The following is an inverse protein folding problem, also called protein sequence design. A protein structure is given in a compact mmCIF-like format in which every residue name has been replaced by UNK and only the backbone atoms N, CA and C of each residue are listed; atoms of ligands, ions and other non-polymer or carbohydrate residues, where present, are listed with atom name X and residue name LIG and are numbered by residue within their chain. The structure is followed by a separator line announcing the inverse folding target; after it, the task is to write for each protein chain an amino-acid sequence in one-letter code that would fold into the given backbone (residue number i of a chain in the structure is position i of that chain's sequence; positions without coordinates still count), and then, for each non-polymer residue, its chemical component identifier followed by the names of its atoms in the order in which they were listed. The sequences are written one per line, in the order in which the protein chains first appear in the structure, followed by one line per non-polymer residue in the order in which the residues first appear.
data_IF_847785624855
#
_entry.id   IF_847785624855
#
_cell.length_a   1.000
_cell.length_b   1.000
_cell.length_c   1.000
_cell.angle_alpha   90.00
_cell.angle_beta   90.00
_cell.angle_gamma   90.00
#
_symmetry.space_group_name_H-M   'P 1'
#
loop_
_entity.id
_entity.type
_entity.pdbx_description
1 polymer ?
#
# COMPACT_ATOMS: atom_id res chain seq x y z
N UNK A 1 29.14 -11.67 28.61
CA UNK A 1 28.14 -10.80 28.22
C UNK A 1 28.26 -10.07 26.55
N UNK A 2 29.07 -10.03 26.29
CA UNK A 2 29.36 -9.76 25.06
C UNK A 2 29.36 -11.03 24.17
N UNK A 3 29.72 -12.77 24.16
CA UNK A 3 29.55 -13.40 23.67
C UNK A 3 28.31 -14.13 23.04
N UNK A 4 27.49 -13.85 24.28
CA UNK A 4 25.89 -13.68 24.06
C UNK A 4 24.96 -13.07 22.43
N UNK A 5 25.60 -11.78 22.65
CA UNK A 5 25.42 -10.57 21.61
C UNK A 5 25.60 -10.82 20.52
N UNK A 6 27.21 -11.45 20.59
CA UNK A 6 27.56 -11.36 18.91
C UNK A 6 27.15 -12.98 18.58
N UNK A 7 26.53 -14.21 19.06
CA UNK A 7 26.12 -15.34 18.82
C UNK A 7 24.25 -15.30 18.55
N UNK A 8 23.82 -14.25 19.03
CA UNK A 8 22.83 -13.47 18.69
C UNK A 8 22.65 -13.01 17.14
N UNK A 9 24.03 -12.09 16.90
CA UNK A 9 24.15 -11.08 15.61
C UNK A 9 24.41 -12.44 14.71
N UNK A 10 25.10 -13.27 15.00
CA UNK A 10 25.51 -14.30 13.74
C UNK A 10 25.03 -14.97 13.67
N UNK A 11 23.86 -15.27 14.55
CA UNK A 11 22.49 -16.41 14.51
C UNK A 11 21.45 -15.77 13.00
N UNK A 12 21.31 -14.30 13.47
CA UNK A 12 20.68 -13.44 12.87
C UNK A 12 20.58 -13.47 11.44
N UNK A 13 22.14 -12.85 11.37
CA UNK A 13 22.51 -12.85 9.48
C UNK A 13 22.72 -14.00 8.79
N UNK A 14 22.94 -14.81 9.80
CA UNK A 14 22.40 -16.57 9.20
C UNK A 14 21.40 -16.94 8.59
N UNK A 15 20.26 -16.79 9.83
CA UNK A 15 19.38 -17.10 9.24
C UNK A 15 18.72 -15.93 8.57
N UNK A 16 18.93 -14.50 8.32
CA UNK A 16 18.85 -13.93 6.85
C UNK A 16 19.28 -14.15 5.89
N UNK A 17 20.52 -15.00 5.38
CA UNK A 17 20.93 -15.71 4.25
C UNK A 17 20.31 -16.90 4.04
N UNK A 18 19.65 -17.69 5.01
CA UNK A 18 18.72 -19.39 5.10
C UNK A 18 17.98 -18.75 4.42
N UNK A 19 17.12 -17.64 4.53
CA UNK A 19 15.64 -17.02 4.45
C UNK A 19 15.56 -17.00 3.21
N UNK A 20 16.89 -16.10 2.75
CA UNK A 20 16.96 -15.45 0.93
C UNK A 20 17.12 -16.40 -0.16
N UNK A 21 18.07 -17.73 0.48
CA UNK A 21 18.33 -19.19 0.17
C UNK A 21 16.98 -19.96 -0.08
N UNK A 22 15.85 -19.59 0.28
CA UNK A 22 14.32 -20.31 0.50
C UNK A 22 14.05 -21.60 0.94
N UNK A 23 15.20 -22.12 2.23
CA UNK A 23 15.12 -22.79 2.92
C UNK A 23 13.97 -23.51 3.95
N UNK A 24 13.02 -22.05 4.38
CA UNK A 24 12.10 -22.27 5.12
C UNK A 24 10.87 -23.15 4.64
N UNK A 25 9.67 -23.39 5.98
CA UNK A 25 8.37 -23.69 5.13
C UNK A 25 8.03 -22.61 4.71
N UNK A 26 7.00 -22.68 3.37
CA UNK A 26 5.68 -21.71 3.24
C UNK A 26 4.60 -21.03 4.07
N UNK A 27 4.68 -22.10 5.21
CA UNK A 27 4.17 -21.57 6.80
C UNK A 27 4.97 -20.02 7.44
N UNK A 28 6.51 -20.16 7.19
CA UNK A 28 7.11 -19.67 8.11
C UNK A 28 6.99 -18.05 7.00
N UNK A 29 7.26 -17.90 5.07
CA UNK A 29 6.82 -16.74 4.73
C UNK A 29 5.21 -16.25 5.06
N UNK A 30 4.02 -16.88 4.83
CA UNK A 30 3.36 -16.66 5.25
C UNK A 30 3.11 -15.88 6.73
N UNK A 31 3.44 -16.50 7.67
CA UNK A 31 3.13 -16.31 9.42
C UNK A 31 4.03 -14.74 8.85
N UNK A 32 5.17 -14.25 8.13
CA UNK A 32 5.99 -13.07 7.75
C UNK A 32 5.56 -12.37 7.16
N UNK A 33 4.80 -12.88 6.14
CA UNK A 33 3.71 -11.50 5.12
C UNK A 33 2.70 -10.73 6.05
N UNK A 34 1.73 -11.61 7.15
CA UNK A 34 1.04 -11.39 8.20
C UNK A 34 1.60 -10.37 9.18
N UNK A 35 2.80 -10.95 9.77
CA UNK A 35 3.75 -9.66 10.51
C UNK A 35 3.44 -8.02 10.19
N UNK A 36 4.18 -7.89 8.62
CA UNK A 36 4.26 -7.08 8.07
C UNK A 36 3.20 -6.29 8.13
N UNK A 37 2.50 -7.13 7.37
CA UNK A 37 0.70 -6.25 7.41
C UNK A 37 0.36 -6.58 8.77
N UNK A 38 0.31 -6.83 10.10
CA UNK A 38 0.11 -6.37 11.15
C UNK A 38 1.07 -5.04 11.51
N UNK A 39 2.48 -4.97 11.39
CA UNK A 39 3.33 -3.72 11.10
C UNK A 39 2.99 -2.35 10.47
N UNK A 40 1.66 -2.78 9.57
CA UNK A 40 1.33 -1.27 8.50
C UNK A 40 3.10 -1.42 7.73
N UNK A 41 3.61 -2.35 7.16
CA UNK A 41 4.65 -2.38 5.96
C UNK A 41 3.76 -3.29 4.96
N UNK A 42 3.15 -2.76 4.23
CA UNK A 42 2.71 -3.27 3.00
C UNK A 42 3.34 -4.04 1.76
N UNK A 43 4.50 -3.34 1.80
CA UNK A 43 5.80 -4.34 0.61
C UNK A 43 6.24 -5.51 1.33
N UNK A 44 6.88 -5.18 2.45
CA UNK A 44 7.04 -5.98 3.08
C UNK A 44 6.10 -7.50 3.12
N UNK A 45 4.98 -6.94 3.42
CA UNK A 45 4.19 -8.51 3.09
C UNK A 45 3.68 -9.22 1.86
N UNK A 46 3.44 -8.28 1.18
CA UNK A 46 3.58 -8.74 -0.24
C UNK A 46 4.96 -9.43 -0.58
N UNK A 47 6.21 -8.91 -0.39
CA UNK A 47 7.66 -9.56 -0.85
C UNK A 47 7.81 -10.92 0.17
N UNK A 48 7.00 -11.05 1.41
CA UNK A 48 6.81 -11.97 2.00
C UNK A 48 5.88 -13.27 1.22
N UNK A 49 4.88 -12.82 0.94
CA UNK A 49 3.90 -13.83 0.04
C UNK A 49 4.26 -14.18 -0.84
N UNK A 50 4.94 -13.30 -1.99
CA UNK A 50 5.43 -13.81 -3.40
C UNK A 50 6.27 -15.11 -3.19
N UNK A 51 7.21 -14.16 -1.80
CA UNK A 51 8.35 -15.80 -1.64
C UNK A 51 7.94 -17.20 -1.28
N UNK A 52 6.86 -16.97 -0.80
CA UNK A 52 6.07 -18.07 -0.29
C UNK A 52 5.77 -18.65 -0.96
N UNK A 53 4.98 -18.23 -2.32
CA UNK A 53 4.13 -19.03 -3.89
C UNK A 53 5.65 -19.18 -4.77
N UNK A 54 6.31 -18.64 -4.61
CA UNK A 54 7.77 -18.54 -6.20
C UNK A 54 8.73 -20.27 -6.12
N UNK A 55 8.50 -20.43 -4.51
CA UNK A 55 8.71 -22.23 -4.51
C UNK A 55 8.04 -23.29 -4.66
N UNK A 56 6.77 -23.04 -4.38
CA UNK A 56 6.05 -24.26 -3.75
C UNK A 56 4.25 -23.64 -3.99
N UNK A 57 3.80 -24.76 -5.18
CA UNK A 57 2.85 -24.19 -5.26
C UNK A 57 1.49 -23.82 -3.82
N UNK A 58 0.66 -22.67 -4.42
CA UNK A 58 -0.22 -22.19 -3.30
C UNK A 58 -0.76 -23.06 -3.06
N UNK A 59 -1.44 -22.64 -1.56
CA UNK A 59 -2.21 -23.42 -0.70
C UNK A 59 -3.35 -22.99 -0.65
N UNK A 60 -4.49 -23.48 -0.17
CA UNK A 60 -5.52 -22.72 0.70
C UNK A 60 -5.05 -21.48 1.99
N UNK A 61 -4.18 -21.71 2.84
CA UNK A 61 -3.13 -20.90 3.42
C UNK A 61 -2.65 -20.08 2.79
N UNK A 62 -2.14 -19.88 1.46
CA UNK A 62 -1.82 -19.28 0.97
C UNK A 62 -2.57 -18.39 0.19
N UNK A 63 -3.83 -19.08 -0.27
CA UNK A 63 -4.82 -17.97 -0.95
C UNK A 63 -5.55 -17.18 0.53
N UNK A 64 -5.61 -17.70 1.54
CA UNK A 64 -6.37 -16.62 2.51
C UNK A 64 -5.30 -15.72 2.67
N UNK A 65 -4.25 -15.69 2.88
CA UNK A 65 -3.27 -15.05 3.03
C UNK A 65 -3.28 -13.71 2.16
N UNK A 66 -3.08 -14.14 0.10
CA UNK A 66 -3.12 -13.24 -0.66
C UNK A 66 -4.74 -12.55 -0.17
N UNK A 67 -5.82 -12.75 0.04
CA UNK A 67 -6.97 -12.14 0.08
C UNK A 67 -7.41 -11.17 1.37
N UNK A 68 -6.53 -11.35 2.44
CA UNK A 68 -6.05 -10.80 3.54
C UNK A 68 -5.68 -9.42 3.01
N UNK A 69 -4.29 -10.33 2.08
CA UNK A 69 -3.22 -8.85 1.86
C UNK A 69 -4.28 -8.02 0.75
N UNK A 70 -4.76 -8.51 0.13
CA UNK A 70 -6.07 -7.73 -1.24
C UNK A 70 -6.85 -7.01 -0.20
N UNK A 71 -7.34 -7.36 0.58
CA UNK A 71 -8.63 -6.34 1.40
C UNK A 71 -7.86 -5.13 2.01
N UNK A 72 -6.62 -6.08 2.45
CA UNK A 72 -5.70 -4.53 3.04
C UNK A 72 -5.63 -3.21 2.32
N UNK A 73 -4.79 -3.84 0.89
CA UNK A 73 -4.84 -3.01 -0.28
C UNK A 73 -5.87 -2.07 -0.61
N UNK A 74 -7.20 -2.91 -0.83
CA UNK A 74 -8.51 -2.00 -1.02
C UNK A 74 -8.80 -1.01 -0.19
N UNK A 75 -8.85 -1.46 1.39
CA UNK A 75 -8.91 -0.49 1.99
C UNK A 75 -8.23 0.34 2.75
N UNK A 76 -7.55 0.95 1.90
CA UNK A 76 -6.60 1.82 1.94
C UNK A 76 -6.50 2.54 0.30
N UNK A 77 -6.84 2.06 -0.34
CA UNK A 77 -7.30 2.73 -1.43
C UNK A 77 -8.60 3.17 -1.66
N UNK A 78 -9.59 3.17 -1.10
CA UNK A 78 -10.81 3.41 -0.77
C UNK A 78 -10.52 4.72 0.32
N UNK A 79 -10.08 4.55 1.10
CA UNK A 79 -9.87 5.48 2.45
C UNK A 79 -9.20 6.99 1.71
N UNK A 80 -8.31 6.46 0.86
CA UNK A 80 -7.19 7.58 -0.14
C UNK A 80 -7.92 8.78 -1.21
N UNK A 81 -8.74 7.71 -1.47
CA UNK A 81 -9.96 8.25 -2.37
C UNK A 81 -11.10 8.99 -2.08
N UNK A 82 -11.32 8.18 -0.92
CA UNK A 82 -12.58 9.03 -0.41
C UNK A 82 -11.99 10.28 0.08
N UNK A 83 -10.48 10.50 0.40
CA UNK A 83 -10.30 11.61 1.01
C UNK A 83 -9.81 12.76 -0.06
N UNK A 84 -9.87 11.81 -1.59
CA UNK A 84 -8.87 12.61 -2.07
C UNK A 84 -10.25 13.42 -2.90
N UNK A 85 -11.71 12.86 -3.22
CA UNK A 85 -13.03 13.17 -3.21
C UNK A 85 -13.60 14.03 -2.47
N UNK A 86 -13.31 13.90 -1.39
CA UNK A 86 -13.78 15.01 -0.11
C UNK A 86 -12.95 16.42 -0.32
N UNK A 87 -11.73 16.78 -0.66
CA UNK A 87 -10.99 17.74 -1.27
C UNK A 87 -11.46 18.23 -2.45
N UNK A 88 -11.73 17.50 -3.31
CA UNK A 88 -12.38 17.73 -4.35
C UNK A 88 -13.64 18.32 -4.53
N UNK A 89 -14.56 17.76 -3.79
CA UNK A 89 -15.93 18.47 -3.35
C UNK A 89 -15.92 19.62 -2.68
N UNK A 90 -15.01 19.66 -1.94
CA UNK A 90 -14.76 21.21 -1.42
C UNK A 90 -14.62 22.32 -2.20
N UNK A 91 -12.95 21.89 -3.18
CA UNK A 91 -12.81 22.51 -4.50
C UNK A 91 -13.69 22.54 -5.20
N UNK A 92 -14.67 21.89 -5.16
CA UNK A 92 -15.38 21.97 -6.53
C UNK A 92 -16.93 21.55 -6.06
N UNK A 93 -17.66 22.24 -5.60
CA UNK A 93 -19.18 21.59 -5.05
C UNK A 93 -20.01 22.23 -6.01
N UNK A 94 -20.83 21.07 -6.71
CA UNK A 94 -21.92 21.08 -7.58
C UNK A 94 -23.17 21.96 -7.67
N UNK A 95 -22.64 22.44 -6.62
CA UNK A 95 -23.87 24.26 -6.95
C UNK A 95 -23.15 25.44 -7.59
N UNK A 96 -22.10 25.24 -7.68
CA UNK A 96 -21.43 26.73 -8.15
C UNK A 96 -21.03 26.93 -9.49
N UNK A 97 -21.81 26.01 -10.66
CA UNK A 97 -21.89 26.41 -11.61
C UNK A 97 -22.16 27.51 -12.18
N UNK A 98 -23.85 27.77 -11.64
CA UNK A 98 -24.41 29.05 -11.49
C UNK A 98 -24.42 30.25 -11.21
N UNK A 99 -24.19 30.43 -9.92
CA UNK A 99 -23.91 31.14 -9.14
C UNK A 99 -22.67 32.18 -9.16
N UNK A 100 -21.33 31.46 -9.68
CA UNK A 100 -19.46 32.08 -10.25
C UNK A 100 -20.30 32.79 -11.34
N UNK A 101 -21.01 32.29 -12.53
CA UNK A 101 -21.35 33.14 -14.14
C UNK A 101 -21.93 34.49 -13.68
N UNK A 102 -22.73 34.77 -12.56
CA UNK A 102 -23.69 35.72 -12.32
C UNK A 102 -23.05 37.01 -11.53
N UNK A 103 -21.57 37.04 -11.70
CA UNK A 103 -21.10 38.61 -11.36
C UNK A 103 -20.00 38.67 -10.23
N UNK A 104 -19.90 37.74 -8.99
CA UNK A 104 -18.78 37.70 -7.65
C UNK A 104 -17.26 37.50 -8.49
N UNK A 105 -16.30 38.47 -9.18
CA UNK A 105 -15.32 37.83 -10.07
C UNK A 105 -13.60 38.25 -9.63
N UNK A 106 -13.88 38.85 -8.56
CA UNK A 106 -12.44 39.22 -8.46
C UNK A 106 -12.14 38.77 -6.60
N UNK A 107 -12.32 38.93 -5.64
CA UNK A 107 -12.48 38.44 -4.42
C UNK A 107 -12.66 36.85 -3.87
N UNK A 108 -14.20 36.70 -4.61
CA UNK A 108 -13.90 35.21 -4.47
C UNK A 108 -12.95 34.14 -5.27
N UNK A 109 -12.59 34.89 -6.65
CA UNK A 109 -11.55 34.02 -7.43
C UNK A 109 -10.21 34.03 -6.81
N UNK A 110 -9.34 34.98 -5.51
CA UNK A 110 -8.61 35.15 -4.90
C UNK A 110 -8.55 34.11 -3.95
N UNK A 111 -9.82 33.80 -3.08
CA UNK A 111 -10.08 33.35 -2.35
C UNK A 111 -9.62 31.76 -2.33
N UNK A 112 -10.33 31.54 -3.60
CA UNK A 112 -10.93 30.09 -4.41
C UNK A 112 -9.45 29.59 -5.12
N UNK A 113 -8.58 30.57 -5.49
CA UNK A 113 -7.20 30.41 -5.49
C UNK A 113 -6.30 29.91 -5.03
N UNK A 114 -6.07 30.71 -4.05
CA UNK A 114 -5.45 30.61 -2.43
C UNK A 114 -5.96 29.22 -1.96
N UNK A 115 -6.93 29.07 -1.78
CA UNK A 115 -7.82 27.77 -1.27
C UNK A 115 -6.81 26.33 -2.20
N UNK A 116 -6.98 26.75 -3.25
CA UNK A 116 -6.44 25.66 -4.47
C UNK A 116 -4.90 25.60 -4.41
N UNK A 117 -4.40 26.63 -4.32
CA UNK A 117 -3.02 26.20 -4.62
C UNK A 117 -2.57 26.19 -2.97
N UNK A 118 -3.33 25.98 -2.10
CA UNK A 118 -2.84 25.23 -0.18
C UNK A 118 -3.16 23.77 -0.73
N UNK A 119 -3.90 23.28 -1.62
CA UNK A 119 -4.92 21.86 -1.23
C UNK A 119 -4.01 21.45 -2.50
N UNK A 120 -3.86 22.05 -3.51
CA UNK A 120 -3.21 20.96 -4.94
C UNK A 120 -2.11 20.68 -4.44
N UNK A 121 -1.44 20.50 -3.56
CA UNK A 121 0.04 19.80 -3.11
C UNK A 121 -0.44 18.10 -2.24
N UNK A 122 -2.07 18.76 -0.92
CA UNK A 122 -2.24 17.23 -0.70
C UNK A 122 -2.79 16.40 -1.58
N UNK A 123 -3.95 17.04 -2.92
CA UNK A 123 -3.96 16.18 -4.05
C UNK A 123 -3.49 15.45 -4.96
N UNK A 124 -2.06 16.05 -4.97
CA UNK A 124 -1.28 15.15 -5.49
C UNK A 124 -0.53 14.08 -4.44
N UNK A 125 -0.50 14.29 -3.14
CA UNK A 125 -0.03 13.46 -2.32
C UNK A 125 -0.95 12.21 -2.35
N UNK A 126 -2.25 12.68 -2.64
CA UNK A 126 -3.46 11.37 -2.33
C UNK A 126 -3.03 10.47 -3.73
N UNK A 127 -2.63 11.09 -4.52
CA UNK A 127 -2.97 10.43 -6.28
C UNK A 127 -1.42 9.75 -6.28
N UNK A 128 -0.64 10.21 -5.55
CA UNK A 128 0.61 9.23 -5.80
C UNK A 128 0.95 8.39 -4.77
N UNK A 129 -0.23 8.34 -3.67
CA UNK A 129 -0.03 7.21 -2.69
C UNK A 129 -1.31 6.31 -3.19
N UNK A 130 -2.32 6.37 -4.26
CA UNK A 130 -3.32 5.62 -4.87
C UNK A 130 -2.17 5.06 -6.08
N UNK A 131 -1.58 5.92 -6.42
CA UNK A 131 -0.25 4.96 -7.51
C UNK A 131 0.52 4.15 -7.49
N UNK A 132 0.95 4.55 -5.78
CA UNK A 132 1.98 3.16 -5.16
C UNK A 132 1.54 2.08 -4.98
N UNK A 133 0.04 2.28 -4.50
CA UNK A 133 -1.06 0.94 -3.72
C UNK A 133 -1.22 0.47 -4.83
N UNK A 134 -1.63 1.11 -6.01
CA UNK A 134 -1.82 0.10 -7.42
C UNK A 134 -0.72 -0.09 -7.79
N UNK A 135 0.26 0.17 -7.85
CA UNK A 135 1.72 -0.96 -8.18
C UNK A 135 1.81 -2.18 -7.46
N UNK A 136 1.65 -1.69 -6.11
CA UNK A 136 1.42 -2.69 -5.26
C UNK A 136 0.24 -4.17 -5.50
N UNK A 137 -0.76 -3.58 -5.73
CA UNK A 137 -1.77 -4.39 -6.26
C UNK A 137 -1.43 -5.70 -7.53
N UNK A 138 -0.90 -4.73 -8.29
CA UNK A 138 -0.59 -5.40 -9.62
C UNK A 138 0.33 -6.25 -9.23
N UNK A 139 1.90 -6.27 -8.52
CA UNK A 139 2.55 -6.67 -8.09
C UNK A 139 2.16 -8.42 -7.82
N UNK A 140 1.20 -7.85 -6.96
CA UNK A 140 0.56 -8.85 -6.09
C UNK A 140 -0.26 -10.02 -7.10
N UNK A 141 -1.08 -9.13 -7.83
CA UNK A 141 -1.48 -10.34 -9.12
C UNK A 141 -0.85 -10.88 -10.03
N UNK A 142 0.26 -9.87 -10.53
CA UNK A 142 1.39 -10.66 -11.73
C UNK A 142 2.23 -11.82 -10.67
N UNK A 143 2.59 -11.39 -9.65
CA UNK A 143 3.49 -12.13 -8.65
C UNK A 143 2.60 -14.17 -8.43
N UNK A 144 1.56 -13.68 -8.28
CA UNK A 144 0.28 -14.74 -8.03
C UNK A 144 -0.13 -15.59 -9.51
N UNK A 145 0.06 -14.59 -10.30
CA UNK A 145 0.17 -15.59 -11.83
C UNK A 145 0.82 -16.27 -12.55
N UNK A 146 2.33 -16.15 -12.38
CA UNK A 146 3.39 -16.67 -12.53
C UNK A 146 3.54 -18.04 -11.51
N UNK A 147 3.01 -18.13 -10.69
CA UNK A 147 3.00 -19.52 -9.60
C UNK A 147 2.15 -20.27 -9.94
N UNK A 148 0.65 -20.01 -10.87
CA UNK A 148 0.06 -21.24 -11.34
C UNK A 148 0.28 -21.45 -12.61
N UNK A 149 0.98 -20.56 -13.43
CA UNK A 149 1.28 -21.30 -14.91
C UNK A 149 2.60 -22.12 -14.46
#
# INVERSE_FOLDING_TARGET
MLQSILVGLIAKVGLDKIRDLGYFPQSSYLSRALRCLKQDDLDGAISSYLLAIRRKEPTDKSEIVREIITQAVDIRMQKLQEMHDEILTELYPKQWTLRLWYGIKRRFNEEFRLARAGRAEELKEYQEGLRVLEQLKIRLDTGAEQSTA
#
